data_IF_543524111483
#
_entry.id   IF_543524111483
#
_cell.length_a   1.000
_cell.length_b   1.000
_cell.length_c   1.000
_cell.angle_alpha   90.00
_cell.angle_beta   90.00
_cell.angle_gamma   90.00
#
_symmetry.space_group_name_H-M   'P 1'
#
loop_
_entity.id
_entity.type
_entity.pdbx_description
1 polymer ?
#
# COMPACT_ATOMS: atom_id res chain seq x y z
N UNK A 1 -28.42 6.17 7.83
CA UNK A 1 -28.23 5.30 6.34
C UNK A 1 -27.25 5.95 5.30
N UNK A 2 -26.79 5.51 4.93
CA UNK A 2 -25.94 6.19 3.95
C UNK A 2 -26.50 7.10 2.81
N UNK A 3 -25.90 8.10 1.80
CA UNK A 3 -26.58 9.15 1.03
C UNK A 3 -25.57 8.31 -0.40
N UNK A 4 -24.58 8.16 -0.18
CA UNK A 4 -23.44 8.46 -1.15
C UNK A 4 -23.70 6.89 -1.77
N UNK A 5 -24.31 6.43 -2.06
CA UNK A 5 -24.51 5.27 -3.37
C UNK A 5 -23.84 5.39 -4.23
N UNK A 6 -23.00 4.87 -5.03
CA UNK A 6 -22.57 5.34 -6.46
C UNK A 6 -23.39 4.98 -7.92
N UNK A 7 -24.24 3.67 -7.50
CA UNK A 7 -25.04 3.13 -8.00
C UNK A 7 -26.70 3.18 -7.91
N UNK A 8 -27.42 3.64 -8.53
CA UNK A 8 -28.79 4.28 -8.24
C UNK A 8 -29.84 2.77 -8.19
N UNK A 9 -29.25 1.76 -8.65
CA UNK A 9 -30.14 0.65 -8.24
C UNK A 9 -30.12 0.15 -6.77
N UNK A 10 -28.52 0.04 -6.33
CA UNK A 10 -28.14 -0.43 -4.99
C UNK A 10 -29.29 0.34 -4.03
N UNK A 11 -28.97 1.88 -4.50
CA UNK A 11 -29.14 2.64 -3.44
C UNK A 11 -31.31 2.07 -3.80
N UNK A 12 -31.79 1.95 -4.74
CA UNK A 12 -33.45 1.48 -4.86
C UNK A 12 -33.12 0.20 -3.93
N UNK A 13 -32.33 -0.52 -4.21
CA UNK A 13 -32.36 -1.91 -3.25
C UNK A 13 -32.45 -1.65 -1.80
N UNK A 14 -32.01 -0.76 -1.24
CA UNK A 14 -31.85 -0.70 0.12
C UNK A 14 -33.58 0.31 0.48
N UNK A 15 -33.47 0.89 -0.65
CA UNK A 15 -34.84 1.45 0.25
C UNK A 15 -36.23 0.60 0.21
N UNK A 16 -36.16 -0.08 -1.11
CA UNK A 16 -37.46 -1.60 -1.15
C UNK A 16 -37.10 -2.09 0.04
N UNK A 17 -35.70 -2.84 0.23
CA UNK A 17 -35.44 -3.86 1.68
C UNK A 17 -35.95 -3.02 2.52
N UNK A 18 -35.60 -1.70 2.95
CA UNK A 18 -36.30 -1.33 4.16
C UNK A 18 -37.53 -1.20 4.87
N UNK A 19 -38.56 -1.23 3.48
CA UNK A 19 -39.51 -0.83 3.70
C UNK A 19 -40.35 -2.36 3.77
N UNK A 20 -39.83 -3.32 2.71
CA UNK A 20 -41.28 -4.53 2.52
C UNK A 20 -40.32 -5.86 3.46
N UNK A 21 -38.75 -5.89 3.39
CA UNK A 21 -38.45 -6.82 4.52
C UNK A 21 -38.66 -7.16 5.72
N UNK A 22 -38.72 -8.96 6.15
CA UNK A 22 -38.79 -8.97 7.54
C UNK A 22 -37.23 -9.33 8.38
N UNK A 23 -37.18 -8.89 9.46
CA UNK A 23 -35.96 -9.20 9.88
C UNK A 23 -35.07 -9.90 9.61
N UNK A 24 -35.56 -11.34 9.43
CA UNK A 24 -34.86 -12.34 8.69
C UNK A 24 -34.87 -12.45 7.16
N UNK A 25 -35.42 -12.07 6.61
CA UNK A 25 -35.02 -11.53 5.16
C UNK A 25 -33.43 -10.75 5.53
N UNK A 26 -33.92 -9.53 6.00
CA UNK A 26 -32.48 -8.58 6.11
C UNK A 26 -31.01 -9.14 6.27
N UNK A 27 -31.27 -10.47 7.34
CA UNK A 27 -30.58 -11.04 7.89
C UNK A 27 -29.45 -11.95 6.52
N UNK A 28 -30.33 -12.62 5.75
CA UNK A 28 -30.31 -14.03 4.62
C UNK A 28 -29.58 -12.44 3.83
N UNK A 29 -30.25 -11.36 3.01
CA UNK A 29 -29.45 -10.49 2.57
C UNK A 29 -28.37 -9.99 2.82
N UNK A 30 -27.60 -9.60 4.00
CA UNK A 30 -26.67 -9.18 4.64
C UNK A 30 -25.22 -9.90 4.58
N UNK A 31 -25.83 -11.51 4.42
CA UNK A 31 -24.85 -12.71 4.57
C UNK A 31 -24.68 -13.31 2.81
N UNK A 32 -25.96 -12.63 2.11
CA UNK A 32 -25.65 -13.31 0.54
C UNK A 32 -24.49 -11.90 -0.44
N UNK A 33 -25.07 -10.54 0.90
CA UNK A 33 -24.25 -9.37 0.10
C UNK A 33 -22.64 -9.34 0.37
N UNK A 34 -22.15 -10.35 1.63
CA UNK A 34 -20.76 -10.39 2.08
C UNK A 34 -20.31 -11.43 1.48
N UNK A 35 -20.89 -12.35 1.19
CA UNK A 35 -20.29 -13.72 -0.19
C UNK A 35 -19.91 -12.91 -1.53
N UNK A 36 -20.96 -11.66 -1.57
CA UNK A 36 -20.69 -11.42 -3.22
C UNK A 36 -19.44 -10.41 -2.90
N UNK A 37 -19.35 -9.71 -1.87
CA UNK A 37 -18.08 -8.79 -1.79
C UNK A 37 -16.74 -9.55 -1.77
N UNK A 38 -16.84 -10.66 -0.74
CA UNK A 38 -16.01 -11.77 -0.48
C UNK A 38 -15.52 -12.17 -2.05
N UNK A 39 -16.57 -13.01 -2.79
CA UNK A 39 -16.25 -13.52 -4.47
C UNK A 39 -15.45 -12.03 -5.21
N UNK A 40 -15.97 -11.15 -5.06
CA UNK A 40 -15.41 -9.94 -5.72
C UNK A 40 -13.68 -9.24 -5.33
N UNK A 41 -13.80 -9.62 -3.65
CA UNK A 41 -12.30 -9.17 -3.42
C UNK A 41 -10.89 -10.24 -4.28
N UNK A 42 -11.58 -11.50 -4.09
CA UNK A 42 -11.10 -12.58 -4.67
C UNK A 42 -10.75 -12.86 -6.16
N UNK A 43 -11.83 -12.39 -6.81
CA UNK A 43 -11.22 -11.71 -8.46
C UNK A 43 -10.67 -10.61 -8.27
N UNK A 44 -10.37 -9.49 -7.60
CA UNK A 44 -9.48 -8.29 -7.92
C UNK A 44 -8.11 -9.07 -7.79
N UNK A 45 -7.77 -10.28 -6.75
CA UNK A 45 -6.41 -10.06 -6.44
C UNK A 45 -6.47 -11.33 -7.07
N UNK A 46 -6.81 -12.18 -7.87
CA UNK A 46 -6.16 -12.93 -9.15
C UNK A 46 -6.03 -12.34 -10.87
N UNK A 47 -6.71 -11.17 -10.86
CA UNK A 47 -6.15 -10.62 -11.79
C UNK A 47 -4.66 -9.37 -11.79
N UNK A 48 -4.54 -9.44 -10.20
CA UNK A 48 -2.92 -8.48 -9.87
C UNK A 48 -1.79 -9.26 -10.17
N UNK A 49 -2.39 -10.83 -10.42
CA UNK A 49 -1.03 -11.81 -10.74
C UNK A 49 -0.69 -12.04 -12.24
N UNK A 50 -1.42 -11.38 -13.18
CA UNK A 50 -1.47 -11.57 -14.88
C UNK A 50 -1.32 -10.54 -15.59
N UNK A 51 -0.22 -9.08 -15.21
CA UNK A 51 -0.34 -8.22 -15.88
C UNK A 51 1.18 -6.97 -15.16
N UNK A 52 2.07 -7.64 -16.00
CA UNK A 52 3.41 -6.44 -15.80
C UNK A 52 3.00 -5.28 -16.31
N UNK A 53 1.75 -5.12 -17.62
CA UNK A 53 1.62 -3.71 -18.13
C UNK A 53 0.01 -3.26 -17.73
N UNK A 54 -0.60 -2.97 -16.67
CA UNK A 54 -1.06 -2.84 -16.01
C UNK A 54 -2.60 -1.88 -16.82
N UNK A 55 -3.01 -2.54 -17.21
CA UNK A 55 -4.55 -2.79 -17.84
C UNK A 55 -5.44 -3.38 -17.28
N UNK A 56 -5.59 -3.54 -15.94
CA UNK A 56 -6.33 -4.47 -15.36
C UNK A 56 -7.94 -4.05 -15.73
N UNK A 57 -8.40 -5.53 -16.75
CA UNK A 57 -9.82 -4.80 -17.13
C UNK A 57 -10.55 -4.45 -16.04
N UNK A 58 -11.43 -3.42 -15.95
CA UNK A 58 -12.60 -3.19 -14.85
C UNK A 58 -14.10 -4.23 -15.43
N UNK A 59 -14.14 -4.82 -14.40
CA UNK A 59 -14.47 -6.26 -14.41
C UNK A 59 -16.11 -5.82 -14.08
N UNK A 60 -17.27 -5.62 -14.73
CA UNK A 60 -18.09 -5.11 -14.66
C UNK A 60 -19.28 -6.03 -14.33
N UNK A 61 -20.47 -5.86 -13.78
CA UNK A 61 -21.63 -6.82 -13.36
C UNK A 61 -23.07 -6.10 -13.56
N UNK A 62 -23.46 -7.12 -14.38
CA UNK A 62 -25.19 -6.64 -14.29
C UNK A 62 -25.93 -6.14 -13.21
N UNK A 63 -26.38 -5.28 -12.79
CA UNK A 63 -26.81 -4.66 -11.60
C UNK A 63 -28.31 -6.14 -11.43
N UNK A 64 -29.37 -6.51 -12.54
CA UNK A 64 -30.45 -7.20 -11.77
C UNK A 64 -29.73 -8.59 -11.51
N UNK A 65 -28.71 -8.73 -11.81
CA UNK A 65 -27.85 -10.13 -11.51
C UNK A 65 -27.55 -10.17 -10.22
N UNK A 66 -26.97 -9.25 -9.59
CA UNK A 66 -26.16 -8.94 -8.36
C UNK A 66 -26.85 -9.00 -7.65
N UNK A 67 -28.35 -8.25 -7.84
CA UNK A 67 -29.64 -7.66 -7.07
C UNK A 67 -30.58 -9.27 -6.82
N UNK A 68 -30.55 -9.72 -7.78
CA UNK A 68 -31.33 -11.06 -7.75
C UNK A 68 -30.73 -12.29 -7.02
N UNK A 69 -28.86 -12.06 -6.91
CA UNK A 69 -28.76 -12.81 -6.02
C UNK A 69 -28.57 -12.88 -4.59
N UNK A 70 -28.72 -11.20 -4.22
CA UNK A 70 -28.42 -10.89 -2.80
C UNK A 70 -30.15 -10.70 -2.30
N UNK A 71 -31.18 -11.08 -3.35
CA UNK A 71 -32.60 -11.10 -2.50
C UNK A 71 -33.16 -12.48 -2.57
N UNK A 72 -32.33 -13.27 -3.66
CA UNK A 72 -32.49 -15.04 -3.43
C UNK A 72 -33.73 -14.98 -4.36
N UNK A 73 -34.44 -13.98 -5.32
CA UNK A 73 -35.42 -14.20 -6.06
C UNK A 73 -35.43 -13.41 -7.38
N UNK A 74 -35.42 -13.25 -8.50
CA UNK A 74 -35.49 -13.03 -9.78
C UNK A 74 -36.03 -11.02 -9.81
N UNK A 75 -35.26 -10.34 -9.96
CA UNK A 75 -35.27 -8.72 -9.51
C UNK A 75 -34.95 -8.23 -11.24
N UNK A 76 -36.31 -8.21 -12.23
CA UNK A 76 -35.52 -7.47 -13.44
C UNK A 76 -35.86 -6.08 -13.38
N UNK A 77 -36.80 -5.75 -12.44
CA UNK A 77 -36.66 -4.45 -12.12
C UNK A 77 -35.74 -3.54 -11.99
N UNK A 78 -34.38 -3.87 -11.66
CA UNK A 78 -33.20 -3.61 -11.18
C UNK A 78 -32.28 -3.29 -12.85
N UNK A 79 -32.94 -3.71 -13.81
CA UNK A 79 -32.30 -3.23 -15.04
C UNK A 79 -31.10 -3.85 -14.96
N UNK A 80 -30.91 -3.74 -16.06
CA UNK A 80 -29.14 -4.45 -16.75
C UNK A 80 -28.22 -3.37 -16.82
N UNK A 81 -28.30 -2.80 -15.49
CA UNK A 81 -27.05 -1.75 -15.56
C UNK A 81 -25.65 -2.27 -15.54
N UNK A 82 -25.01 -1.75 -15.93
CA UNK A 82 -23.31 -2.30 -15.06
C UNK A 82 -22.96 -1.77 -14.42
N UNK A 83 -22.46 -2.31 -13.42
CA UNK A 83 -21.45 -1.81 -11.89
C UNK A 83 -20.32 -2.27 -12.34
N UNK A 84 -19.51 -1.22 -12.19
CA UNK A 84 -17.76 -1.57 -12.30
C UNK A 84 -17.45 -2.70 -10.63
N UNK A 85 -17.06 -3.60 -10.57
CA UNK A 85 -16.27 -3.68 -9.55
C UNK A 85 -16.15 -3.39 -8.11
N UNK A 86 -15.14 -2.14 -8.56
CA UNK A 86 -15.10 -1.13 -7.29
C UNK A 86 -16.28 -0.46 -6.71
N UNK A 87 -16.85 0.06 -7.91
CA UNK A 87 -18.20 0.93 -7.01
C UNK A 87 -19.24 -0.61 -6.49
N UNK A 88 -19.43 -1.56 -7.25
CA UNK A 88 -20.10 -2.37 -6.33
C UNK A 88 -19.62 -3.13 -5.50
N UNK A 89 -17.96 -3.00 -4.78
CA UNK A 89 -17.81 -3.14 -3.51
C UNK A 89 -17.60 -1.99 -2.32
N UNK A 90 -17.60 -0.79 -2.91
CA UNK A 90 -17.84 0.21 -2.42
C UNK A 90 -19.72 0.31 -1.68
N UNK A 91 -20.58 0.12 -2.64
CA UNK A 91 -22.01 0.43 -2.07
C UNK A 91 -22.29 -1.25 -1.19
N UNK A 92 -21.81 -2.38 -2.34
CA UNK A 92 -22.23 -3.34 -0.98
C UNK A 92 -22.16 -3.62 -0.04
N UNK A 93 -20.71 -2.77 0.63
CA UNK A 93 -20.82 -2.87 1.92
C UNK A 93 -21.44 -1.35 2.57
N UNK A 94 -21.75 -0.51 1.88
CA UNK A 94 -22.83 0.24 2.68
C UNK A 94 -23.98 -0.04 2.64
N UNK A 95 -24.69 -1.29 1.75
CA UNK A 95 -25.92 -1.46 1.60
C UNK A 95 -25.74 -2.75 3.27
N UNK A 96 -24.73 -3.62 3.47
CA UNK A 96 -24.70 -4.10 4.55
C UNK A 96 -24.78 -3.60 5.87
N UNK A 97 -24.18 -2.30 5.91
CA UNK A 97 -24.04 -1.29 7.67
C UNK A 97 -25.45 -0.61 7.06
N UNK A 98 -26.10 -0.54 5.97
CA UNK A 98 -27.59 0.16 6.07
C UNK A 98 -28.45 -1.14 6.98
N UNK A 99 -28.48 -2.44 6.55
CA UNK A 99 -29.69 -2.97 6.90
C UNK A 99 -29.13 -3.44 8.25
N UNK A 100 -27.93 -3.54 8.41
CA UNK A 100 -27.38 -4.15 9.88
C UNK A 100 -27.82 -3.18 11.14
N UNK A 101 -27.68 -1.55 10.31
CA UNK A 101 -28.18 -0.14 11.40
C UNK A 101 -30.00 -0.12 11.61
N UNK A 102 -31.17 -0.93 10.29
CA UNK A 102 -32.07 -1.33 10.44
C UNK A 102 -32.91 -2.66 11.42
N UNK A 103 -32.01 -3.35 11.25
CA UNK A 103 -32.33 -4.52 12.20
C UNK A 103 -31.93 -4.30 13.42
N UNK A 104 -31.24 -3.44 14.04
CA UNK A 104 -30.58 -3.35 15.58
C UNK A 104 -29.90 -4.66 15.88
N UNK A 105 -29.09 -4.92 14.78
CA UNK A 105 -28.10 -6.64 15.77
C UNK A 105 -27.52 -6.36 16.64
N UNK A 106 -28.16 -7.14 17.63
CA UNK A 106 -27.17 -7.07 18.98
C UNK A 106 -25.51 -7.58 18.55
N UNK A 107 -24.77 -7.39 18.99
CA UNK A 107 -23.32 -8.03 18.93
C UNK A 107 -22.89 -9.48 19.55
N UNK A 108 -23.63 -9.56 20.70
CA UNK A 108 -24.04 -10.86 21.48
C UNK A 108 -25.39 -12.02 20.89
N UNK A 109 -26.15 -11.19 20.13
CA UNK A 109 -26.90 -12.25 18.91
C UNK A 109 -26.25 -13.09 17.83
N UNK A 110 -25.18 -12.28 17.07
CA UNK A 110 -24.36 -13.12 16.27
C UNK A 110 -23.69 -14.08 15.93
N UNK A 111 -23.53 -14.76 17.27
CA UNK A 111 -23.17 -16.10 17.54
C UNK A 111 -21.69 -16.27 17.44
N UNK A 112 -20.72 -15.10 17.01
CA UNK A 112 -19.88 -14.88 16.74
C UNK A 112 -18.81 -13.94 17.41
N UNK A 113 -17.42 -13.94 17.99
CA UNK A 113 -16.87 -12.81 18.33
C UNK A 113 -16.91 -11.96 17.41
N UNK A 114 -17.38 -10.33 17.54
CA UNK A 114 -16.93 -9.42 17.11
C UNK A 114 -16.12 -8.63 17.51
N UNK A 115 -15.39 -7.66 16.39
CA UNK A 115 -14.56 -6.97 16.49
C UNK A 115 -14.54 -5.26 16.59
N UNK A 116 -14.42 -4.35 17.49
CA UNK A 116 -14.38 -2.94 16.81
C UNK A 116 -13.13 -2.58 15.95
N UNK A 117 -13.19 -1.53 15.87
CA UNK A 117 -12.81 -0.65 14.79
C UNK A 117 -10.95 -0.53 15.91
N UNK A 118 -11.29 -0.33 17.19
CA UNK A 118 -10.20 -0.17 17.45
C UNK A 118 -9.56 -1.40 18.18
N UNK A 119 -10.04 -2.29 18.47
CA UNK A 119 -10.22 -3.66 18.95
C UNK A 119 -9.10 -4.31 17.72
N UNK A 120 -9.86 -4.16 16.45
CA UNK A 120 -8.99 -5.07 15.25
C UNK A 120 -7.37 -3.79 14.81
N UNK A 121 -7.44 -2.39 14.90
CA UNK A 121 -6.65 -1.80 15.21
C UNK A 121 -5.46 -2.75 15.91
N UNK A 122 -5.32 -3.00 17.46
CA UNK A 122 -4.87 -3.51 18.57
C UNK A 122 -4.07 -4.44 18.14
N UNK A 123 -5.13 -5.38 17.59
CA UNK A 123 -4.85 -7.20 17.69
C UNK A 123 -3.88 -7.64 16.14
N UNK A 124 -4.18 -6.37 15.62
CA UNK A 124 -3.07 -6.43 14.04
C UNK A 124 -2.17 -5.30 14.23
N UNK A 125 -1.67 -5.01 14.80
CA UNK A 125 -0.70 -3.19 15.35
C UNK A 125 -0.73 -2.85 14.53
N UNK A 126 -2.22 -2.16 13.84
CA UNK A 126 -2.06 -1.35 12.81
C UNK A 126 -3.17 -0.12 13.76
N UNK A 127 -2.91 0.85 12.24
CA UNK A 127 -3.56 2.39 12.91
C UNK A 127 -5.30 2.30 12.26
N UNK A 128 -6.51 3.03 13.13
CA UNK A 128 -7.42 2.93 12.66
C UNK A 128 -7.50 3.28 11.10
N UNK A 129 -6.93 3.73 10.60
CA UNK A 129 -6.47 4.01 9.49
C UNK A 129 -6.34 3.53 8.47
N UNK A 130 -5.34 2.35 8.55
CA UNK A 130 -5.13 1.11 8.44
C UNK A 130 -6.31 0.15 7.80
N UNK A 131 -7.33 0.08 8.94
CA UNK A 131 -9.00 -0.45 8.93
C UNK A 131 -9.62 -0.18 8.35
N UNK A 132 -9.73 1.23 8.26
CA UNK A 132 -10.47 2.34 6.93
C UNK A 132 -9.95 1.56 5.72
N UNK A 133 -8.58 1.43 5.21
CA UNK A 133 -8.34 1.16 4.09
C UNK A 133 -8.54 -0.22 3.75
N UNK A 134 -8.64 -0.88 4.66
CA UNK A 134 -9.28 -2.30 4.43
C UNK A 134 -10.53 -2.59 4.33
N UNK A 135 -11.02 -1.64 4.94
CA UNK A 135 -12.55 -1.40 4.15
C UNK A 135 -13.40 -1.28 2.91
N UNK A 136 -12.05 -0.28 2.75
CA UNK A 136 -12.26 -0.15 0.98
C UNK A 136 -11.90 -1.17 0.08
N UNK A 137 -10.95 -1.94 0.65
CA UNK A 137 -10.44 -3.22 -0.13
C UNK A 137 -11.57 -4.29 -0.47
N UNK A 138 -12.34 -4.53 0.89
CA UNK A 138 -13.66 -5.94 0.76
C UNK A 138 -13.33 -6.18 1.86
N UNK A 139 -13.22 -5.45 3.27
CA UNK A 139 -13.44 -6.61 4.70
C UNK A 139 -14.67 -5.20 4.88
N UNK A 140 -15.79 -6.46 5.06
CA UNK A 140 -17.11 -6.00 5.05
C UNK A 140 -17.42 -5.43 6.94
N UNK A 141 -18.02 -4.55 7.13
CA UNK A 141 -18.41 -4.60 8.41
C UNK A 141 -20.10 -4.11 9.00
N UNK A 142 -20.53 -4.66 9.88
CA UNK A 142 -21.93 -4.28 9.80
C UNK A 142 -22.10 -3.17 10.92
N UNK A 143 -23.00 -2.43 11.04
CA UNK A 143 -23.20 -1.45 12.24
C UNK A 143 -24.23 -2.28 13.07
N UNK A 144 -23.53 -2.92 14.48
CA UNK A 144 -24.08 -3.74 15.78
C UNK A 144 -24.35 -2.77 17.11
N UNK A 145 -25.47 -3.39 17.55
CA UNK A 145 -25.32 -2.59 18.94
C UNK A 145 -24.64 -3.04 19.90
N UNK A 146 -23.56 -2.05 20.55
CA UNK A 146 -22.74 -3.06 21.73
C UNK A 146 -23.33 -1.89 22.86
N UNK A 147 -23.76 -2.58 24.22
CA UNK A 147 -24.21 -1.70 25.04
C UNK A 147 -25.00 -0.79 25.05
N UNK A 148 -25.94 -0.86 24.19
CA UNK A 148 -26.76 -0.13 23.76
C UNK A 148 -26.32 1.38 23.02
N UNK A 149 -25.14 0.74 22.41
CA UNK A 149 -25.01 1.96 21.60
C UNK A 149 -24.50 1.74 19.90
N UNK A 150 -24.96 2.09 19.17
CA UNK A 150 -24.44 1.63 17.39
C UNK A 150 -23.09 1.94 17.31
N UNK A 151 -22.64 0.83 17.20
CA UNK A 151 -21.01 1.13 16.41
C UNK A 151 -21.04 0.55 15.05
N UNK A 152 -19.63 0.34 14.63
CA UNK A 152 -18.91 -0.64 13.42
C UNK A 152 -18.57 -1.80 14.12
N UNK A 153 -18.85 -3.09 13.74
CA UNK A 153 -18.38 -4.44 14.35
C UNK A 153 -17.71 -5.11 12.87
N UNK A 154 -16.87 -5.84 13.24
CA UNK A 154 -16.40 -6.72 12.38
C UNK A 154 -16.61 -8.33 12.33
N UNK A 155 -17.20 -9.21 12.21
CA UNK A 155 -16.97 -10.72 12.15
C UNK A 155 -15.97 -10.88 12.30
N UNK A 156 -15.71 -12.02 13.11
CA UNK A 156 -14.26 -13.12 13.41
C UNK A 156 -13.99 -13.68 11.58
N UNK A 157 -14.91 -14.42 11.30
CA UNK A 157 -15.44 -15.05 9.98
C UNK A 157 -14.95 -13.66 8.65
N UNK A 158 -15.70 -12.90 9.29
CA UNK A 158 -15.00 -11.71 8.14
C UNK A 158 -13.63 -11.63 7.59
N UNK A 159 -13.47 -10.75 9.50
CA UNK A 159 -11.81 -10.82 9.32
C UNK A 159 -10.64 -11.71 8.65
N UNK A 160 -10.75 -12.95 9.14
CA UNK A 160 -10.07 -13.99 9.23
C UNK A 160 -10.06 -14.29 7.47
N UNK A 161 -11.10 -14.33 7.20
CA UNK A 161 -11.07 -14.12 5.65
C UNK A 161 -10.50 -13.30 4.45
N UNK A 162 -10.51 -12.00 5.59
CA UNK A 162 -10.09 -10.61 4.85
C UNK A 162 -8.62 -10.98 5.03
N UNK A 163 -8.34 -11.71 5.87
CA UNK A 163 -6.34 -11.96 6.55
C UNK A 163 -6.08 -13.00 5.44
N UNK A 164 -6.83 -13.89 5.20
CA UNK A 164 -6.00 -14.92 4.63
C UNK A 164 -6.52 -14.69 3.12
N UNK A 165 -7.26 -13.95 2.56
CA UNK A 165 -7.01 -13.03 0.90
C UNK A 165 -5.92 -12.25 1.08
N UNK A 166 -5.48 -11.54 2.53
CA UNK A 166 -4.75 -10.29 1.96
C UNK A 166 -3.15 -10.62 2.54
N UNK A 167 -3.09 -11.42 3.64
CA UNK A 167 -1.95 -11.90 4.15
C UNK A 167 -0.71 -10.82 4.06
N UNK A 168 -0.18 -10.69 2.53
CA UNK A 168 1.04 -9.98 2.65
C UNK A 168 0.42 -8.72 2.88
N UNK A 169 -0.35 -8.09 2.62
CA UNK A 169 -0.72 -6.68 2.71
C UNK A 169 -0.60 -6.29 4.35
N UNK A 170 -1.58 -7.55 5.02
CA UNK A 170 -1.49 -7.62 6.46
C UNK A 170 -0.79 -7.18 7.57
N UNK A 171 0.34 -8.03 6.94
CA UNK A 171 2.22 -8.64 7.63
C UNK A 171 2.86 -7.08 7.50
N UNK A 172 2.60 -6.22 6.52
CA UNK A 172 3.50 -5.36 6.08
C UNK A 172 2.59 -4.46 6.48
N UNK A 173 1.29 -4.24 6.91
CA UNK A 173 0.76 -2.62 7.69
C UNK A 173 0.99 -3.15 9.40
N UNK A 174 1.37 -4.79 9.79
CA UNK A 174 1.66 -4.90 10.93
C UNK A 174 3.18 -4.97 11.59
N UNK A 175 4.05 -4.91 10.40
CA UNK A 175 5.62 -4.45 10.50
C UNK A 175 5.27 -2.57 10.29
N UNK A 176 4.90 -1.67 9.87
CA UNK A 176 4.34 -0.55 9.81
C UNK A 176 4.11 0.11 11.25
N UNK A 177 5.94 0.27 11.94
CA UNK A 177 5.96 1.46 12.95
C UNK A 177 6.36 2.89 12.56
N UNK A 178 5.87 3.61 13.09
CA UNK A 178 6.34 5.32 12.74
C UNK A 178 7.91 4.61 13.96
N UNK A 179 8.87 5.69 13.20
CA UNK A 179 10.08 6.06 13.59
C UNK A 179 10.21 6.91 14.89
N UNK A 180 10.95 6.49 16.23
CA UNK A 180 10.71 7.30 17.28
C UNK A 180 11.58 8.26 17.10
N UNK A 181 12.36 9.17 16.89
CA UNK A 181 13.27 10.12 17.26
C UNK A 181 14.51 9.55 17.40
N UNK A 182 14.71 8.35 18.71
CA UNK A 182 15.92 7.72 18.69
C UNK A 182 16.16 6.88 17.78
N UNK A 183 15.30 6.23 17.41
CA UNK A 183 15.95 5.30 15.66
C UNK A 183 16.20 6.13 14.17
N UNK A 184 15.29 7.13 14.68
CA UNK A 184 15.97 8.36 13.67
C UNK A 184 17.05 8.71 13.81
N UNK A 185 17.47 9.43 14.82
CA UNK A 185 18.82 9.83 14.74
C UNK A 185 20.02 8.72 14.86
N UNK A 186 19.38 7.32 15.27
CA UNK A 186 20.63 6.33 15.07
C UNK A 186 20.79 6.29 13.71
N UNK A 187 19.80 6.01 12.80
CA UNK A 187 19.88 5.81 11.58
C UNK A 187 20.77 6.83 10.70
N UNK A 188 20.61 8.04 10.95
CA UNK A 188 21.31 9.37 10.49
C UNK A 188 22.78 8.79 11.34
N UNK A 189 22.72 8.69 12.10
CA UNK A 189 24.37 8.78 12.61
C UNK A 189 25.49 7.52 11.76
N UNK A 190 24.65 6.28 11.68
CA UNK A 190 24.82 5.23 10.89
C UNK A 190 25.11 5.88 9.51
N UNK A 191 24.62 6.13 8.60
CA UNK A 191 24.41 6.49 7.38
C UNK A 191 25.40 7.86 7.60
N UNK A 192 25.62 8.50 8.09
CA UNK A 192 26.89 9.24 8.13
C UNK A 192 27.94 8.75 8.22
N UNK A 193 28.17 7.51 8.98
CA UNK A 193 29.55 6.82 9.13
C UNK A 193 29.80 6.32 7.75
N UNK A 194 28.46 5.64 7.66
CA UNK A 194 28.83 4.87 5.81
C UNK A 194 28.92 5.90 4.80
N UNK A 195 28.49 7.24 4.31
CA UNK A 195 29.30 7.78 3.71
C UNK A 195 30.01 8.37 3.22
N UNK A 196 30.68 8.45 4.78
CA UNK A 196 32.38 9.29 5.15
C UNK A 196 32.96 7.63 4.41
N UNK A 197 32.69 6.60 4.01
CA UNK A 197 32.71 5.75 3.81
C UNK A 197 33.29 5.34 1.98
N UNK A 198 32.14 6.43 1.60
CA UNK A 198 31.70 6.26 0.29
C UNK A 198 30.71 5.77 -0.35
N UNK A 199 29.79 5.42 0.31
CA UNK A 199 28.83 4.70 0.03
C UNK A 199 27.54 5.56 -0.69
N UNK A 200 27.00 4.71 -1.41
CA UNK A 200 25.70 5.34 -2.18
C UNK A 200 24.88 5.86 -1.65
N UNK A 201 23.90 6.50 -1.28
CA UNK A 201 22.47 7.18 -0.67
C UNK A 201 21.53 5.48 -0.94
N UNK A 202 21.48 4.92 -1.98
CA UNK A 202 20.99 3.90 -2.37
C UNK A 202 21.40 2.78 -1.58
N UNK A 203 22.89 2.51 -1.83
CA UNK A 203 22.86 1.00 -1.18
C UNK A 203 22.99 1.48 0.55
N UNK A 204 23.23 2.63 1.23
CA UNK A 204 23.16 3.15 2.38
C UNK A 204 21.54 2.58 2.83
N UNK A 205 21.20 3.13 1.99
CA UNK A 205 18.99 2.83 2.77
C UNK A 205 19.21 1.28 2.74
N UNK A 206 19.69 0.65 1.57
CA UNK A 206 19.47 -0.39 1.36
C UNK A 206 20.15 -1.29 2.75
N UNK A 207 21.47 -1.64 2.70
CA UNK A 207 21.93 -1.95 3.83
C UNK A 207 21.54 -1.90 5.99
N UNK A 208 21.28 -0.69 5.85
CA UNK A 208 20.62 0.03 6.82
C UNK A 208 19.03 -0.34 7.07
N UNK A 209 18.30 -1.05 5.82
CA UNK A 209 17.10 -1.74 5.47
C UNK A 209 17.34 -3.29 6.99
N UNK A 210 18.11 -3.84 5.93
CA UNK A 210 18.82 -5.37 6.18
C UNK A 210 18.95 -4.79 7.23
N UNK A 211 19.85 -4.33 7.91
CA UNK A 211 20.21 -4.53 9.80
C UNK A 211 19.36 -4.35 10.24
N UNK A 212 17.88 -3.47 10.07
CA UNK A 212 16.64 -2.36 10.76
C UNK A 212 15.75 -3.60 11.11
N UNK A 213 15.45 -4.49 9.42
CA UNK A 213 14.34 -4.76 9.74
C UNK A 213 13.06 -3.56 9.38
N UNK A 214 13.53 -2.79 9.18
CA UNK A 214 12.20 -1.79 8.42
C UNK A 214 12.95 -1.73 7.05
N UNK A 215 11.44 -0.96 6.15
CA UNK A 215 11.73 -0.85 4.87
C UNK A 215 12.52 -0.15 4.00
N UNK A 216 13.17 -0.15 3.06
CA UNK A 216 14.01 0.83 2.34
C UNK A 216 13.46 2.10 2.30
N UNK A 217 12.27 2.63 1.94
CA UNK A 217 11.32 3.70 1.81
C UNK A 217 11.58 4.26 3.13
N UNK A 218 11.17 3.64 4.42
CA UNK A 218 11.49 4.23 5.52
C UNK A 218 12.39 5.01 6.08
N UNK A 219 13.94 4.51 5.87
CA UNK A 219 14.93 4.75 5.66
C UNK A 219 15.36 5.61 4.99
N UNK A 220 14.93 5.78 3.67
CA UNK A 220 15.40 6.73 2.84
C UNK A 220 14.43 8.00 3.28
N UNK A 221 13.52 7.84 3.50
CA UNK A 221 12.47 8.90 3.52
C UNK A 221 12.87 9.59 5.15
N UNK A 222 13.25 9.13 6.16
CA UNK A 222 14.32 9.55 7.02
C UNK A 222 15.67 10.39 6.86
N UNK A 223 16.27 9.85 6.64
CA UNK A 223 17.41 10.39 5.70
C UNK A 223 17.07 11.81 4.72
N UNK A 224 16.25 12.11 3.99
CA UNK A 224 15.62 12.94 3.06
C UNK A 224 15.50 13.93 3.93
N UNK A 225 14.24 13.74 4.89
CA UNK A 225 13.59 13.94 5.77
C UNK A 225 15.23 15.22 6.71
N UNK A 226 16.03 14.22 7.19
CA UNK A 226 16.95 15.19 8.16
C UNK A 226 17.68 16.10 7.39
N UNK A 227 17.99 15.85 5.94
CA UNK A 227 18.83 16.58 5.12
C UNK A 227 18.03 17.56 4.65
N UNK A 228 17.27 17.66 4.46
CA UNK A 228 15.77 18.53 4.28
C UNK A 228 16.08 19.53 5.15
N UNK A 229 15.95 19.18 6.66
CA UNK A 229 16.21 19.84 7.73
C UNK A 229 17.14 20.60 8.31
N UNK A 230 18.28 19.83 8.04
CA UNK A 230 19.78 19.90 8.11
C UNK A 230 20.31 20.33 6.66
N UNK A 231 20.29 21.18 6.24
CA UNK A 231 21.17 22.04 4.84
C UNK A 231 22.44 21.54 5.18
N UNK A 232 23.01 22.48 6.51
CA UNK A 232 24.46 22.54 6.24
C UNK A 232 25.11 21.39 7.09
N UNK A 233 24.38 20.22 7.27
CA UNK A 233 24.81 18.86 7.68
C UNK A 233 24.42 17.78 7.11
N UNK A 234 23.79 18.05 5.73
CA UNK A 234 23.00 16.57 5.19
C UNK A 234 24.49 16.17 4.71
N UNK A 235 23.73 14.76 4.90
CA UNK A 235 24.67 13.60 4.95
C UNK A 235 24.58 13.49 2.93
N UNK A 236 23.36 13.53 2.27
CA UNK A 236 23.75 13.28 1.14
C UNK A 236 23.09 15.21 0.53
N UNK A 237 24.07 15.58 0.33
CA UNK A 237 23.58 16.87 -0.29
C UNK A 237 23.16 16.92 -1.95
N UNK A 238 21.70 17.07 -1.76
CA UNK A 238 20.82 16.99 -2.67
C UNK A 238 21.85 17.47 -3.95
N UNK A 239 21.63 16.93 -5.45
CA UNK A 239 22.11 17.00 -6.71
C UNK A 239 23.99 17.95 -7.03
N UNK A 240 23.48 18.85 -6.31
CA UNK A 240 24.05 20.39 -6.27
C UNK A 240 25.45 20.73 -5.89
N UNK A 241 25.86 19.60 -4.58
CA UNK A 241 27.04 19.29 -4.14
C UNK A 241 27.96 18.35 -4.96
N UNK A 242 29.67 19.02 -5.02
CA UNK A 242 30.70 18.36 -5.34
C UNK A 242 30.47 16.91 -5.15
N UNK A 243 30.74 15.63 -5.77
CA UNK A 243 30.99 14.66 -5.33
C UNK A 243 32.43 14.62 -4.71
N UNK A 244 32.74 14.19 -3.66
CA UNK A 244 33.75 13.75 -3.04
C UNK A 244 34.78 12.88 -3.73
N UNK A 245 36.42 12.91 -3.76
CA UNK A 245 37.52 12.18 -4.35
C UNK A 245 37.18 11.05 -4.09
N UNK A 246 36.93 10.27 -2.83
CA UNK A 246 36.22 8.78 -2.65
C UNK A 246 35.25 8.55 -3.14
N UNK A 247 33.79 9.38 -3.34
CA UNK A 247 32.77 8.46 -4.16
C UNK A 247 33.21 8.76 -5.70
N UNK A 248 34.41 9.67 -5.92
CA UNK A 248 34.56 9.27 -7.46
C UNK A 248 35.32 8.37 -7.96
N UNK A 249 36.21 7.99 -7.12
CA UNK A 249 37.18 6.75 -6.96
C UNK A 249 36.16 5.39 -6.84
N UNK A 250 35.21 5.29 -5.71
CA UNK A 250 34.12 4.18 -5.58
C UNK A 250 33.54 4.17 -7.11
N UNK A 251 33.00 5.20 -7.47
CA UNK A 251 32.24 5.47 -8.94
C UNK A 251 33.20 4.61 -10.21
N UNK A 252 34.24 4.81 -10.08
CA UNK A 252 35.39 4.57 -11.42
C UNK A 252 35.44 2.70 -10.95
N UNK A 253 35.92 2.44 -9.60
CA UNK A 253 35.81 1.25 -9.37
C UNK A 253 34.74 0.09 -9.90
N UNK A 254 33.60 0.56 -9.67
CA UNK A 254 32.17 -0.11 -10.04
C UNK A 254 31.73 0.03 -11.22
N UNK A 255 32.11 1.44 -11.90
CA UNK A 255 32.37 0.84 -13.25
C UNK A 255 33.32 -0.19 -13.86
N UNK A 256 34.53 -0.20 -13.43
CA UNK A 256 35.81 -1.36 -13.98
C UNK A 256 35.23 -2.62 -13.77
N UNK A 257 34.14 -2.58 -12.51
CA UNK A 257 33.34 -4.15 -12.35
C UNK A 257 32.37 -4.67 -12.82
N UNK A 258 32.29 -3.67 -13.85
CA UNK A 258 30.81 -4.07 -15.30
C UNK A 258 29.68 -3.16 -13.80
N UNK A 259 29.89 -2.36 -13.76
CA UNK A 259 28.51 -2.13 -13.05
C UNK A 259 27.43 -0.73 -13.81
N UNK A 260 26.38 -0.77 -14.52
CA UNK A 260 25.98 0.06 -15.31
C UNK A 260 25.71 1.53 -15.14
N UNK A 261 26.13 1.94 -15.54
CA UNK A 261 25.81 3.55 -15.84
C UNK A 261 24.36 3.78 -14.90
N UNK A 262 23.18 3.36 -15.51
CA UNK A 262 21.78 3.70 -14.93
C UNK A 262 21.91 3.44 -13.66
N UNK A 263 22.57 2.26 -12.81
CA UNK A 263 22.41 2.03 -11.52
C UNK A 263 23.81 2.83 -10.59
N UNK A 264 24.91 3.23 -11.74
CA UNK A 264 25.34 4.43 -11.05
C UNK A 264 24.80 5.96 -10.67
N UNK A 265 23.98 6.16 -11.36
CA UNK A 265 22.90 7.30 -11.53
C UNK A 265 21.71 7.26 -10.49
N UNK A 266 21.66 6.02 -10.35
CA UNK A 266 20.54 5.79 -9.21
C UNK A 266 21.36 6.10 -7.44
N UNK A 267 22.40 5.48 -7.48
CA UNK A 267 23.11 5.01 -6.29
C UNK A 267 23.58 6.47 -6.00
N UNK A 268 23.96 7.46 -6.81
CA UNK A 268 24.73 8.57 -6.48
C UNK A 268 23.55 9.86 -6.44
N UNK A 269 22.63 9.52 -7.04
CA UNK A 269 21.94 10.67 -7.71
C UNK A 269 22.21 11.34 -8.24
N UNK A 270 23.13 11.34 -9.19
CA UNK A 270 23.48 12.32 -10.46
C UNK A 270 23.10 11.31 -12.04
N UNK A 271 23.05 12.69 -12.61
CA UNK A 271 22.83 12.77 -14.11
C UNK A 271 24.03 12.09 -14.27
N UNK A 272 23.56 11.07 -15.90
CA UNK A 272 24.45 10.18 -16.95
C UNK A 272 25.91 11.09 -17.47
N UNK A 273 25.53 12.59 -17.14
CA UNK A 273 26.36 13.23 -18.13
C UNK A 273 27.87 13.37 -16.88
N UNK A 274 27.37 13.23 -15.48
CA UNK A 274 28.22 13.85 -14.13
C UNK A 274 28.84 12.41 -13.76
N UNK A 275 28.23 11.22 -14.25
CA UNK A 275 29.03 10.29 -13.63
C UNK A 275 30.14 9.99 -15.12
N UNK A 276 29.48 9.99 -16.26
CA UNK A 276 30.69 9.53 -17.59
C UNK A 276 31.93 10.84 -17.08
N UNK A 277 31.69 11.96 -16.82
CA UNK A 277 32.78 13.06 -16.40
C UNK A 277 33.58 12.50 -15.14
N UNK A 278 32.98 11.88 -14.13
CA UNK A 278 33.93 11.20 -13.13
C UNK A 278 34.56 10.14 -13.89
N UNK A 279 33.90 9.13 -14.70
CA UNK A 279 34.27 8.32 -14.96
C UNK A 279 35.88 8.43 -16.11
N UNK A 280 35.70 9.81 -16.78
CA UNK A 280 36.49 10.23 -17.81
C UNK A 280 37.66 10.95 -16.95
N UNK A 281 37.26 12.14 -15.65
CA UNK A 281 38.12 12.35 -15.20
C UNK A 281 39.36 11.48 -13.96
N UNK A 282 38.69 10.38 -13.60
CA UNK A 282 39.66 9.06 -13.41
C UNK A 282 40.08 8.41 -14.24
N UNK A 283 40.11 8.00 -15.38
CA UNK A 283 40.63 7.66 -16.66
C UNK A 283 41.90 8.51 -16.82
N UNK A 284 41.67 9.44 -17.03
CA UNK A 284 42.29 10.76 -17.36
C UNK A 284 43.84 10.95 -16.43
N UNK A 285 43.00 10.63 -15.21
CA UNK A 285 44.57 10.58 -14.38
C UNK A 285 45.30 9.68 -14.38
N UNK A 286 44.62 8.32 -14.81
CA UNK A 286 45.74 7.20 -14.47
C UNK A 286 46.36 7.09 -15.31
N UNK A 287 45.77 7.93 -16.90
CA UNK A 287 46.52 7.56 -17.85
C UNK A 287 47.93 8.49 -17.98
N UNK A 288 47.63 9.83 -17.28
CA UNK A 288 48.78 10.41 -16.89
C UNK A 288 49.70 10.07 -15.79
N UNK A 289 49.63 9.31 -15.24
CA UNK A 289 50.01 8.35 -14.19
C UNK A 289 51.03 7.14 -15.14
N UNK A 290 50.60 6.91 -16.14
CA UNK A 290 51.22 5.78 -17.37
C UNK A 290 52.96 6.73 -17.31
N UNK A 291 53.83 5.68 -17.78
CA UNK A 291 55.59 6.31 -18.15
C UNK A 291 54.95 6.03 -19.79
N UNK A 292 54.23 6.96 -20.07
CA UNK A 292 54.32 7.17 -22.08
C UNK A 292 55.28 8.03 -22.23
N UNK A 293 56.52 7.34 -22.56
CA UNK A 293 57.58 7.85 -23.42
C UNK A 293 57.39 8.45 -24.49
N UNK A 294 57.09 9.87 -25.18
CA UNK A 294 57.03 10.50 -26.13
C UNK A 294 57.90 9.29 -27.83
N UNK A 295 57.39 9.05 -28.29
CA UNK A 295 57.70 8.38 -30.05
C UNK A 295 57.56 9.70 -31.09
N UNK A 296 58.67 10.07 -31.24
CA UNK A 296 58.14 11.10 -32.49
C UNK A 296 58.07 10.52 -33.67
N UNK A 297 56.82 10.56 -34.62
CA UNK A 297 56.80 10.04 -35.85
C UNK A 297 57.19 11.12 -36.99
N UNK A 298 58.17 10.21 -37.51
CA UNK A 298 59.10 10.93 -38.99
C UNK A 298 57.63 11.47 -40.16
#
# INVERSE_FOLDING_TARGET
MHQDYKNPVLRWLRDRQLTTASREEMLSQIEAAERVVLGLANKGLANKGLDSKGLGTETSYPAAQIVSQIVGEPLPEAGNRKISSADLLHDLRRFVEDLSDAIELNAEAVGEPVFTVDELAKQFNVSTKTISRWRALGLVSRRLVFDGRKRVGFLRSSVDQFVKNNSVRVERGAKFSQLTNEQREEYVERARRMAQSGAGQAEISRQLAERTGRSVETIRAALRQHDNDNPTVAIFPAGTGPLTDLQKTNIFRAHRRGMSIDKLCRDYNRTKTTIYRVINEKRAARIAELPLEFMPNP
#
